data_IF_366492631576
#
_entry.id   IF_366492631576
#
_cell.length_a   1.000
_cell.length_b   1.000
_cell.length_c   1.000
_cell.angle_alpha   90.00
_cell.angle_beta   90.00
_cell.angle_gamma   90.00
#
_symmetry.space_group_name_H-M   'P 1'
#
loop_
_entity.id
_entity.type
_entity.pdbx_description
1 polymer ?
#
# COMPACT_ATOMS: atom_id res chain seq x y z
N UNK A 1 4.63 68.71 103.09
CA UNK A 1 4.06 68.62 102.08
C UNK A 1 3.71 70.01 102.41
N UNK A 2 4.47 70.92 101.71
CA UNK A 2 4.69 72.59 101.98
C UNK A 2 6.06 72.74 101.37
N UNK A 3 6.01 73.96 101.01
CA UNK A 3 7.05 74.72 100.55
C UNK A 3 8.31 74.94 99.56
N UNK A 4 8.06 75.56 98.19
CA UNK A 4 8.86 76.22 98.16
C UNK A 4 10.17 76.50 98.99
N UNK A 5 11.64 76.51 97.87
CA UNK A 5 12.78 77.37 97.51
C UNK A 5 13.23 77.73 96.83
N UNK A 6 13.39 78.89 96.62
CA UNK A 6 14.39 79.35 95.43
C UNK A 6 15.65 79.38 95.66
N UNK A 7 16.93 78.57 94.55
CA UNK A 7 17.91 78.91 94.97
C UNK A 7 18.84 79.40 93.64
N UNK A 8 18.77 81.08 92.79
CA UNK A 8 20.11 81.29 92.09
C UNK A 8 21.37 81.00 92.95
N UNK A 9 22.40 80.72 92.23
CA UNK A 9 23.69 81.03 92.71
C UNK A 9 24.90 80.81 91.26
N UNK A 10 25.03 81.76 90.51
CA UNK A 10 26.00 82.31 90.19
C UNK A 10 27.26 81.51 90.16
N UNK A 11 28.52 81.03 89.67
CA UNK A 11 29.47 80.81 89.52
C UNK A 11 30.32 81.02 88.29
N UNK A 12 31.18 82.33 88.69
CA UNK A 12 32.32 82.63 87.58
C UNK A 12 33.86 81.95 87.20
N UNK A 13 34.01 82.81 86.39
CA UNK A 13 35.49 82.53 85.61
C UNK A 13 35.58 81.15 85.47
N UNK A 14 36.98 81.11 83.94
CA UNK A 14 37.58 81.61 83.47
C UNK A 14 38.60 81.17 82.47
N UNK A 15 38.79 82.46 81.79
CA UNK A 15 40.38 81.35 80.92
C UNK A 15 39.95 80.65 79.26
N UNK A 16 40.02 81.71 78.20
CA UNK A 16 40.81 82.07 77.55
C UNK A 16 41.54 80.51 77.03
N UNK A 17 41.36 80.06 75.71
CA UNK A 17 42.40 80.40 74.08
C UNK A 17 41.64 79.42 73.50
N UNK A 18 42.11 79.94 72.34
CA UNK A 18 42.44 78.96 70.59
C UNK A 18 41.33 79.67 69.53
N UNK A 19 41.92 80.80 68.95
CA UNK A 19 42.38 80.13 67.45
C UNK A 19 40.98 80.10 66.47
N UNK A 20 40.69 81.56 65.30
CA UNK A 20 41.45 81.44 64.24
C UNK A 20 40.15 80.59 63.59
N UNK A 21 39.77 81.55 62.29
CA UNK A 21 39.64 81.05 60.98
C UNK A 21 38.24 79.90 60.52
N UNK A 22 37.25 80.11 60.08
CA UNK A 22 36.40 80.12 58.57
C UNK A 22 35.38 80.42 59.02
N UNK A 23 35.48 81.34 57.92
CA UNK A 23 35.14 81.69 56.74
C UNK A 23 34.30 81.05 56.13
N UNK A 24 33.35 80.78 56.49
CA UNK A 24 31.78 79.65 55.57
C UNK A 24 31.90 80.88 54.05
N UNK A 25 32.91 80.22 53.37
CA UNK A 25 32.66 80.51 52.04
C UNK A 25 31.74 79.79 51.50
N UNK A 26 30.63 80.67 51.02
CA UNK A 26 29.44 80.72 49.81
C UNK A 26 29.94 79.80 48.81
N UNK A 27 30.20 78.70 49.42
CA UNK A 27 30.62 77.19 48.69
C UNK A 27 28.99 77.35 47.14
N UNK A 28 29.57 77.64 46.10
CA UNK A 28 28.56 77.33 45.19
C UNK A 28 27.91 76.09 45.02
N UNK A 29 26.92 75.64 45.82
CA UNK A 29 26.26 74.26 46.27
C UNK A 29 25.83 73.90 44.55
N UNK A 30 26.43 72.70 44.35
CA UNK A 30 25.38 72.10 43.21
C UNK A 30 26.24 72.47 41.93
N UNK A 31 27.40 71.50 41.69
CA UNK A 31 27.26 71.01 40.23
C UNK A 31 25.66 69.64 40.00
N UNK A 32 24.86 70.67 40.17
CA UNK A 32 23.61 69.75 39.60
C UNK A 32 23.88 69.40 38.03
N UNK A 33 23.70 67.90 38.15
CA UNK A 33 24.35 67.49 36.48
C UNK A 33 23.26 68.12 35.52
N UNK A 34 23.04 68.17 34.33
CA UNK A 34 22.40 68.52 33.51
C UNK A 34 21.16 68.03 33.59
N UNK A 35 19.80 68.97 33.88
CA UNK A 35 18.77 68.24 34.00
C UNK A 35 18.64 67.57 32.51
N UNK A 36 17.58 66.14 32.91
CA UNK A 36 17.52 65.52 31.42
C UNK A 36 16.34 66.36 30.48
N UNK A 37 16.64 66.24 29.38
CA UNK A 37 15.56 67.18 29.11
C UNK A 37 14.05 66.36 28.86
N UNK A 38 14.27 64.92 28.53
CA UNK A 38 13.30 64.11 28.31
C UNK A 38 13.50 62.78 29.29
N UNK A 39 12.72 63.38 30.70
CA UNK A 39 12.93 61.86 31.94
C UNK A 39 12.48 60.79 31.65
N UNK A 40 11.31 60.98 31.37
CA UNK A 40 10.05 59.88 30.76
C UNK A 40 10.60 59.19 29.78
N UNK A 41 11.80 59.27 29.09
CA UNK A 41 12.21 58.56 27.15
C UNK A 41 13.92 58.07 27.86
N UNK A 42 14.13 57.83 29.09
CA UNK A 42 15.04 57.48 29.41
C UNK A 42 15.54 56.00 28.60
N UNK A 43 16.74 55.79 27.95
CA UNK A 43 17.20 54.85 27.61
C UNK A 43 16.30 52.96 27.92
N UNK A 44 16.44 53.00 29.01
CA UNK A 44 15.77 51.54 29.96
C UNK A 44 14.33 51.42 29.75
N UNK A 45 13.70 52.86 29.74
CA UNK A 45 12.34 53.52 30.28
C UNK A 45 11.58 52.82 28.28
N UNK A 46 12.90 52.88 27.41
CA UNK A 46 11.83 52.37 25.96
C UNK A 46 12.16 50.95 26.09
N UNK A 47 11.08 50.70 26.01
CA UNK A 47 10.98 49.07 26.38
C UNK A 47 9.96 48.36 25.17
N UNK A 48 9.23 49.92 24.03
CA UNK A 48 8.27 49.19 23.61
C UNK A 48 8.10 49.94 21.80
N UNK A 49 7.72 49.22 20.61
CA UNK A 49 7.29 50.15 19.56
C UNK A 49 6.63 51.42 20.20
N UNK A 50 5.76 51.22 20.74
CA UNK A 50 4.77 52.53 20.85
C UNK A 50 5.68 53.61 21.55
N UNK A 51 6.38 52.97 22.76
CA UNK A 51 7.35 54.14 23.30
C UNK A 51 8.45 54.61 22.57
N UNK A 52 9.14 53.43 21.81
CA UNK A 52 10.33 54.24 20.85
C UNK A 52 9.97 55.39 19.81
N UNK A 53 8.55 54.82 19.03
CA UNK A 53 7.56 56.25 18.11
C UNK A 53 7.68 57.35 19.05
N UNK A 54 7.10 57.32 20.63
CA UNK A 54 7.00 58.69 21.21
C UNK A 54 8.27 59.37 21.53
N UNK A 55 9.04 58.41 22.11
CA UNK A 55 10.20 58.99 21.71
C UNK A 55 11.50 59.77 20.85
N UNK A 56 11.11 59.11 19.84
CA UNK A 56 11.46 59.87 18.38
C UNK A 56 10.68 61.23 18.36
N UNK A 57 9.74 60.95 18.40
CA UNK A 57 8.77 62.20 18.03
C UNK A 57 8.98 63.30 19.35
N UNK A 58 8.96 62.89 19.97
CA UNK A 58 9.23 63.75 21.35
C UNK A 58 11.14 64.60 21.30
N UNK A 59 11.80 63.46 20.93
CA UNK A 59 13.42 64.02 20.24
C UNK A 59 13.73 64.78 19.49
N UNK A 60 12.59 64.52 18.47
CA UNK A 60 12.68 64.99 17.28
C UNK A 60 12.05 66.98 17.80
N UNK A 61 10.89 66.91 18.15
CA UNK A 61 10.11 67.82 18.62
C UNK A 61 11.25 68.75 19.68
N UNK A 62 11.89 68.38 20.40
CA UNK A 62 12.86 69.18 21.20
C UNK A 62 14.09 69.61 20.16
N UNK A 63 14.56 68.66 19.28
CA UNK A 63 15.91 69.30 18.12
C UNK A 63 15.33 70.21 17.38
N UNK A 64 14.06 70.16 17.06
CA UNK A 64 13.96 71.34 16.52
C UNK A 64 13.78 72.94 17.42
N UNK A 65 13.63 72.92 18.31
CA UNK A 65 13.99 74.05 19.47
C UNK A 65 15.17 74.46 19.74
N UNK A 66 15.99 73.23 19.91
CA UNK A 66 17.51 74.28 20.68
C UNK A 66 17.73 75.02 19.73
N UNK A 67 17.95 75.09 18.72
CA UNK A 67 18.92 76.21 17.53
C UNK A 67 18.68 77.55 18.16
N UNK A 68 17.30 77.42 18.54
CA UNK A 68 16.31 79.38 18.21
C UNK A 68 16.97 79.28 19.70
N UNK A 69 16.87 78.24 20.86
CA UNK A 69 17.04 78.63 22.12
C UNK A 69 18.40 78.53 22.88
N UNK A 70 19.37 78.16 21.98
CA UNK A 70 21.23 78.35 22.20
C UNK A 70 21.56 79.31 21.32
N UNK A 71 21.06 79.91 20.98
CA UNK A 71 21.14 81.37 20.18
C UNK A 71 20.62 82.31 20.66
N UNK A 72 19.17 82.47 21.79
CA UNK A 72 19.03 83.00 22.55
C UNK A 72 19.68 83.41 23.73
N UNK A 73 20.31 82.20 24.65
CA UNK A 73 20.93 81.85 25.56
C UNK A 73 22.60 82.98 25.37
N UNK A 74 23.02 82.43 24.12
CA UNK A 74 24.67 83.13 24.13
C UNK A 74 24.45 84.61 23.62
N UNK A 75 23.25 84.87 23.23
CA UNK A 75 22.85 86.25 23.64
C UNK A 75 23.15 87.01 24.94
N UNK A 76 22.79 86.55 25.57
CA UNK A 76 22.02 87.16 26.73
C UNK A 76 23.74 86.92 27.69
N UNK A 77 24.41 85.66 27.15
CA UNK A 77 26.42 85.81 27.55
C UNK A 77 26.76 87.12 27.24
N UNK A 78 26.95 87.54 26.48
CA UNK A 78 26.87 89.37 25.74
C UNK A 78 26.70 90.09 26.89
N UNK A 79 25.98 90.13 27.80
CA UNK A 79 25.73 90.77 29.00
C UNK A 79 25.91 91.01 30.59
N UNK A 80 27.25 89.36 30.57
CA UNK A 80 27.61 89.15 31.37
C UNK A 80 28.99 89.55 31.67
N UNK A 81 29.21 89.81 33.17
CA UNK A 81 30.84 89.98 33.52
C UNK A 81 32.12 89.41 32.93
N UNK A 82 31.22 87.91 32.75
CA UNK A 82 32.21 86.37 32.67
C UNK A 82 31.57 85.55 31.90
N UNK A 83 31.58 86.40 30.17
CA UNK A 83 30.96 85.73 29.32
C UNK A 83 31.28 84.41 28.70
N UNK A 84 32.67 84.50 28.60
CA UNK A 84 33.54 82.85 28.33
C UNK A 84 33.28 81.86 29.15
N UNK A 85 32.69 82.09 30.61
CA UNK A 85 32.47 81.45 31.32
C UNK A 85 30.75 80.94 30.85
N UNK A 86 29.74 81.61 30.75
CA UNK A 86 28.69 81.38 30.43
C UNK A 86 28.35 80.96 29.21
N UNK A 87 29.46 81.30 27.90
CA UNK A 87 29.62 80.53 26.63
C UNK A 87 29.76 79.44 26.92
N UNK A 88 31.15 78.52 27.54
CA UNK A 88 31.68 77.47 28.26
C UNK A 88 29.86 76.72 28.85
N UNK A 89 29.15 76.87 29.83
CA UNK A 89 28.10 76.54 30.28
C UNK A 89 27.32 76.27 28.84
N UNK A 90 26.95 77.04 27.76
CA UNK A 90 25.70 76.60 27.15
C UNK A 90 26.38 75.70 26.20
N UNK A 91 27.86 75.95 26.06
CA UNK A 91 28.55 74.76 25.23
C UNK A 91 28.20 73.50 25.95
N UNK A 92 28.44 73.49 26.81
CA UNK A 92 28.33 72.22 27.87
C UNK A 92 27.08 71.36 27.36
N UNK A 93 25.99 72.37 28.35
CA UNK A 93 24.89 72.23 28.41
C UNK A 93 24.18 71.82 26.65
N UNK A 94 24.40 72.11 25.87
CA UNK A 94 24.91 71.90 24.45
C UNK A 94 24.83 70.56 23.83
N UNK A 95 25.71 69.98 24.44
CA UNK A 95 26.54 68.96 23.88
C UNK A 95 26.05 67.45 25.08
N UNK A 96 25.60 68.02 26.34
CA UNK A 96 25.00 67.45 27.39
C UNK A 96 23.29 66.97 26.51
N UNK A 97 22.65 67.46 26.14
CA UNK A 97 21.37 67.48 25.65
C UNK A 97 21.49 66.73 24.26
N UNK A 98 22.26 66.72 23.69
CA UNK A 98 23.29 66.62 21.92
C UNK A 98 22.93 64.34 22.57
N UNK A 99 23.88 64.49 23.29
CA UNK A 99 24.20 63.02 23.59
C UNK A 99 22.92 62.56 24.09
N UNK A 100 22.07 63.13 25.01
CA UNK A 100 20.83 62.87 25.61
C UNK A 100 19.89 62.30 24.10
N UNK A 101 19.74 62.83 23.25
CA UNK A 101 18.82 62.80 22.13
C UNK A 101 19.29 61.60 21.19
N UNK A 102 20.80 61.76 21.12
CA UNK A 102 21.16 60.75 20.44
C UNK A 102 21.06 59.31 21.12
N UNK A 103 21.10 58.96 22.37
CA UNK A 103 21.46 58.37 23.24
C UNK A 103 19.46 57.54 23.34
N UNK A 104 18.63 58.37 23.73
CA UNK A 104 17.22 58.05 23.41
C UNK A 104 16.99 57.61 22.43
N UNK A 105 17.51 58.23 20.58
CA UNK A 105 17.10 58.33 19.38
C UNK A 105 18.04 56.78 19.08
N UNK A 106 19.36 56.15 19.34
CA UNK A 106 19.95 55.10 19.49
C UNK A 106 19.16 53.88 19.47
N UNK A 107 18.29 53.92 20.98
CA UNK A 107 17.90 52.60 21.59
C UNK A 107 16.24 52.67 21.17
N UNK A 108 15.91 53.74 21.19
CA UNK A 108 14.40 53.69 20.31
C UNK A 108 14.31 52.78 18.98
N UNK A 109 15.52 52.87 17.82
CA UNK A 109 15.31 52.51 16.72
C UNK A 109 16.36 50.90 17.16
N UNK A 110 16.58 50.62 18.07
CA UNK A 110 16.95 49.35 18.48
C UNK A 110 15.98 48.76 18.90
N UNK A 111 15.00 49.03 19.94
CA UNK A 111 13.79 48.49 19.91
C UNK A 111 12.91 48.27 19.02
N UNK A 112 12.71 49.36 17.65
CA UNK A 112 12.11 49.11 16.58
C UNK A 112 12.47 47.94 15.75
N UNK A 113 14.10 47.88 15.32
CA UNK A 113 14.79 46.84 14.65
C UNK A 113 14.33 45.04 15.57
N UNK A 114 15.09 45.69 16.74
CA UNK A 114 14.70 44.27 17.57
C UNK A 114 12.94 43.26 17.45
N UNK A 115 12.19 44.16 17.65
CA UNK A 115 10.61 43.94 17.23
C UNK A 115 10.09 43.65 15.59
N UNK A 116 10.53 44.56 15.07
CA UNK A 116 10.73 43.89 13.20
C UNK A 116 11.50 42.64 13.08
N UNK A 117 12.24 41.81 13.61
CA UNK A 117 13.35 40.85 13.78
C UNK A 117 12.75 39.77 14.16
N UNK A 118 11.77 40.23 15.27
CA UNK A 118 11.00 39.27 16.45
C UNK A 118 9.78 38.62 15.30
N UNK A 119 9.17 39.68 14.92
CA UNK A 119 8.32 39.07 14.12
C UNK A 119 8.21 38.72 12.41
N UNK A 120 9.50 39.05 11.83
CA UNK A 120 10.12 38.26 10.90
C UNK A 120 10.32 36.56 11.40
N UNK A 121 10.88 36.79 12.64
CA UNK A 121 11.47 35.17 12.92
C UNK A 121 10.02 34.44 13.44
N UNK A 122 8.88 34.77 13.48
CA UNK A 122 7.71 34.69 13.40
C UNK A 122 6.84 34.15 12.28
N UNK A 123 6.90 34.92 11.67
CA UNK A 123 6.48 34.62 10.05
C UNK A 123 7.22 33.70 9.01
N UNK A 124 8.73 33.14 9.54
CA UNK A 124 9.39 32.49 9.00
C UNK A 124 9.07 31.14 9.60
N UNK A 125 9.09 31.45 11.52
CA UNK A 125 8.79 29.83 12.03
C UNK A 125 7.19 29.43 11.38
N UNK A 126 6.07 30.22 11.11
CA UNK A 126 4.85 29.58 10.47
C UNK A 126 4.61 29.23 9.57
N UNK A 127 6.14 29.79 8.91
CA UNK A 127 5.93 29.32 7.41
C UNK A 127 6.75 28.12 7.31
N UNK A 128 7.97 27.70 7.74
CA UNK A 128 8.54 26.69 7.95
C UNK A 128 7.55 25.51 9.15
N UNK A 129 6.83 25.66 9.57
CA UNK A 129 5.61 24.59 10.32
C UNK A 129 4.34 24.06 8.95
N UNK A 130 3.97 25.39 8.46
CA UNK A 130 3.18 24.81 7.32
C UNK A 130 3.62 24.36 5.93
N UNK A 131 5.05 24.37 5.97
CA UNK A 131 5.73 23.68 4.91
C UNK A 131 6.24 22.27 5.59
N UNK A 132 6.57 22.05 6.58
CA UNK A 132 6.79 21.04 7.43
C UNK A 132 5.25 19.63 7.07
N UNK A 133 4.17 20.53 7.76
CA UNK A 133 2.78 19.89 7.46
C UNK A 133 2.94 19.35 6.11
N UNK A 134 2.57 20.29 5.25
CA UNK A 134 2.48 19.81 3.68
C UNK A 134 3.47 18.58 3.43
N UNK A 135 4.59 18.77 4.01
CA UNK A 135 5.63 17.84 3.31
C UNK A 135 4.87 16.24 4.32
N UNK A 136 4.79 16.43 5.33
CA UNK A 136 3.96 15.20 5.44
C UNK A 136 2.37 14.84 5.17
N UNK A 137 1.84 15.11 5.04
CA UNK A 137 0.92 15.21 4.12
C UNK A 137 0.71 14.91 2.65
N UNK A 138 1.92 14.81 2.13
CA UNK A 138 2.11 14.32 0.75
C UNK A 138 3.17 13.16 0.89
N UNK A 139 3.50 12.88 2.04
CA UNK A 139 4.49 11.52 2.15
C UNK A 139 3.38 10.38 2.38
N UNK A 140 2.10 10.87 3.45
CA UNK A 140 1.33 9.90 3.83
C UNK A 140 0.47 9.82 2.84
N UNK A 141 -0.13 10.68 2.00
CA UNK A 141 -0.60 10.27 0.66
C UNK A 141 -0.01 9.89 -0.49
N UNK A 142 1.89 9.60 -0.63
CA UNK A 142 2.14 8.94 -1.51
C UNK A 142 2.45 7.41 -1.05
N UNK A 143 2.31 7.37 0.29
CA UNK A 143 2.23 6.11 0.61
C UNK A 143 0.80 5.07 0.61
N UNK A 144 -0.13 6.10 1.29
CA UNK A 144 -1.36 5.32 0.55
C UNK A 144 -1.79 5.19 -0.94
N UNK A 145 -1.14 5.87 -1.86
CA UNK A 145 -1.24 5.82 -3.16
C UNK A 145 -0.29 4.47 -3.59
N UNK A 146 0.70 4.21 -2.86
CA UNK A 146 1.64 2.95 -3.12
C UNK A 146 0.84 1.41 -2.49
N UNK A 147 0.33 1.48 -1.58
CA UNK A 147 -0.22 0.72 -0.76
C UNK A 147 -1.85 0.55 -1.74
N UNK A 148 -2.54 1.57 -2.21
CA UNK A 148 -3.38 0.95 -3.45
C UNK A 148 -2.97 0.57 -4.65
N UNK A 149 -1.80 0.73 -5.06
CA UNK A 149 -1.07 0.39 -6.18
C UNK A 149 -1.02 -1.16 -5.81
N UNK A 150 -0.27 -1.75 -4.59
CA UNK A 150 -0.07 -2.91 -4.30
C UNK A 150 -1.06 -3.55 -3.81
N UNK A 151 -2.35 -3.18 -3.34
CA UNK A 151 -3.73 -4.14 -3.80
C UNK A 151 -4.18 -4.04 -4.79
N UNK A 152 -4.38 -3.19 -5.89
CA UNK A 152 -4.66 -3.40 -7.35
C UNK A 152 -4.09 -4.06 -8.24
N UNK A 153 -2.18 -4.36 -7.93
CA UNK A 153 -1.59 -5.50 -8.67
C UNK A 153 -1.85 -6.98 -7.91
N UNK A 154 -1.87 -7.10 -6.80
CA UNK A 154 -2.64 -8.35 -6.20
C UNK A 154 -3.73 -8.88 -6.46
N UNK A 155 -4.47 -8.34 -6.23
CA UNK A 155 -6.21 -8.48 -7.01
C UNK A 155 -6.33 -8.52 -8.74
N UNK A 156 -5.26 -8.00 -9.34
CA UNK A 156 -4.78 -8.26 -10.78
C UNK A 156 -4.21 -9.90 -11.17
N UNK A 157 -3.38 -10.37 -10.32
CA UNK A 157 -2.85 -11.05 -10.32
C UNK A 157 -3.60 -12.63 -9.55
N UNK A 158 -4.68 -12.10 -8.91
CA UNK A 158 -5.43 -13.29 -8.13
C UNK A 158 -6.42 -13.41 -9.69
N UNK A 159 -6.97 -12.54 -10.18
CA UNK A 159 -7.63 -12.95 -10.99
C UNK A 159 -7.34 -13.28 -12.41
N UNK A 160 -5.94 -13.17 -12.82
CA UNK A 160 -5.38 -13.97 -13.67
C UNK A 160 -4.81 -15.16 -13.58
N UNK A 161 -4.58 -15.49 -12.22
CA UNK A 161 -4.54 -17.25 -12.16
C UNK A 161 -6.01 -17.23 -12.02
N UNK A 162 -6.83 -17.18 -11.55
CA UNK A 162 -8.24 -17.85 -11.29
C UNK A 162 -8.82 -18.13 -13.31
N UNK A 163 -8.49 -16.75 -13.79
CA UNK A 163 -9.03 -17.14 -15.13
C UNK A 163 -8.28 -18.51 -15.80
N UNK A 164 -6.70 -18.21 -15.51
CA UNK A 164 -6.21 -19.54 -15.83
C UNK A 164 -6.71 -20.99 -15.26
N UNK A 165 -7.08 -21.02 -14.32
CA UNK A 165 -7.43 -22.31 -13.73
C UNK A 165 -8.85 -22.49 -14.20
N UNK A 166 -9.91 -21.89 -14.24
CA UNK A 166 -10.95 -21.98 -15.11
C UNK A 166 -10.33 -22.25 -16.70
N UNK A 167 -9.76 -21.77 -17.60
CA UNK A 167 -9.21 -22.45 -18.57
C UNK A 167 -8.86 -23.58 -18.80
N UNK A 168 -8.20 -23.82 -17.74
CA UNK A 168 -7.49 -25.12 -17.80
C UNK A 168 -8.96 -26.20 -17.50
N UNK A 169 -9.29 -26.00 -16.11
CA UNK A 169 -10.81 -26.78 -16.00
C UNK A 169 -11.96 -26.87 -17.37
N UNK A 170 -11.83 -26.12 -18.37
CA UNK A 170 -12.50 -25.98 -19.73
C UNK A 170 -11.77 -26.54 -20.42
N UNK A 171 -10.62 -26.91 -20.77
CA UNK A 171 -9.58 -27.90 -21.24
C UNK A 171 -9.71 -29.12 -20.87
N UNK A 172 -9.29 -29.38 -19.84
CA UNK A 172 -9.51 -30.74 -19.10
C UNK A 172 -10.81 -31.44 -19.31
N UNK A 173 -12.49 -30.82 -19.05
CA UNK A 173 -13.53 -30.79 -19.50
C UNK A 173 -14.02 -31.37 -20.90
N UNK A 174 -13.04 -30.53 -21.82
CA UNK A 174 -13.33 -30.55 -23.53
C UNK A 174 -12.41 -31.75 -23.62
N UNK A 175 -11.59 -32.22 -23.25
CA UNK A 175 -10.70 -33.32 -23.51
C UNK A 175 -11.32 -34.49 -22.77
N UNK A 176 -11.72 -34.40 -21.98
CA UNK A 176 -12.54 -36.06 -21.12
C UNK A 176 -14.03 -36.49 -21.92
N UNK A 177 -14.46 -34.99 -22.73
CA UNK A 177 -15.97 -34.97 -23.41
C UNK A 177 -15.07 -35.76 -24.79
N UNK A 178 -14.30 -35.17 -25.45
CA UNK A 178 -13.64 -35.99 -26.52
C UNK A 178 -13.09 -37.53 -26.33
N UNK A 179 -12.80 -37.79 -25.40
CA UNK A 179 -12.29 -39.06 -25.30
C UNK A 179 -13.48 -40.26 -24.52
N UNK A 180 -14.37 -39.32 -23.99
CA UNK A 180 -15.89 -39.94 -23.96
C UNK A 180 -16.64 -40.53 -25.64
N UNK A 181 -16.49 -39.09 -26.37
CA UNK A 181 -17.16 -39.26 -27.77
C UNK A 181 -16.50 -40.99 -28.33
N UNK A 182 -15.08 -40.46 -28.49
CA UNK A 182 -14.48 -41.37 -29.26
C UNK A 182 -14.53 -43.18 -28.65
N UNK A 183 -14.11 -42.93 -27.67
CA UNK A 183 -14.47 -44.41 -26.93
C UNK A 183 -16.02 -44.84 -27.53
N UNK A 184 -17.05 -43.88 -27.76
CA UNK A 184 -18.09 -44.17 -27.73
C UNK A 184 -18.48 -44.83 -29.01
N UNK A 185 -17.62 -44.08 -29.82
CA UNK A 185 -17.40 -44.07 -31.28
C UNK A 185 -16.55 -45.68 -31.91
N UNK A 186 -15.57 -46.54 -30.97
CA UNK A 186 -15.07 -47.08 -31.03
C UNK A 186 -16.09 -48.30 -30.93
N UNK A 187 -16.92 -48.27 -29.67
CA UNK A 187 -17.50 -49.16 -29.24
C UNK A 187 -18.88 -49.50 -30.29
N UNK A 188 -19.44 -48.78 -30.86
CA UNK A 188 -20.29 -48.65 -32.05
C UNK A 188 -19.59 -49.27 -33.46
N UNK A 189 -18.82 -48.76 -33.59
CA UNK A 189 -17.62 -49.55 -34.40
C UNK A 189 -17.89 -51.23 -34.19
N UNK A 190 -17.36 -51.80 -32.97
CA UNK A 190 -16.88 -53.02 -32.30
C UNK A 190 -18.37 -53.52 -32.54
N UNK A 191 -19.50 -52.99 -32.03
CA UNK A 191 -21.09 -53.40 -31.82
C UNK A 191 -21.33 -54.18 -33.52
N UNK A 192 -21.41 -52.97 -34.47
CA UNK A 192 -21.41 -53.18 -35.67
C UNK A 192 -20.63 -53.95 -36.41
N UNK A 193 -18.76 -54.26 -36.29
CA UNK A 193 -18.21 -55.64 -36.49
C UNK A 193 -18.70 -56.94 -36.58
N UNK A 194 -19.65 -56.85 -34.74
CA UNK A 194 -19.61 -57.92 -34.48
C UNK A 194 -21.21 -58.40 -34.81
N UNK A 195 -22.16 -57.73 -35.26
CA UNK A 195 -23.27 -57.89 -35.63
C UNK A 195 -23.16 -58.36 -37.35
N UNK A 196 -21.91 -57.92 -37.82
CA UNK A 196 -21.88 -58.60 -39.16
C UNK A 196 -21.50 -59.35 -39.15
N UNK A 197 -20.33 -59.97 -38.34
CA UNK A 197 -19.76 -61.72 -38.38
C UNK A 197 -20.64 -62.36 -37.59
N UNK A 198 -22.13 -62.09 -37.37
CA UNK A 198 -23.00 -62.82 -36.44
C UNK A 198 -23.39 -62.95 -37.74
N UNK A 199 -24.17 -62.34 -38.32
CA UNK A 199 -25.04 -62.31 -39.88
C UNK A 199 -24.66 -63.04 -40.71
N UNK A 200 -23.13 -63.05 -41.33
CA UNK A 200 -22.53 -63.82 -42.06
C UNK A 200 -22.47 -64.93 -41.25
N UNK A 201 -22.22 -65.92 -40.45
CA UNK A 201 -21.82 -66.89 -40.10
C UNK A 201 -23.22 -67.27 -39.91
N UNK A 202 -24.61 -66.69 -39.53
CA UNK A 202 -25.65 -67.02 -40.04
C UNK A 202 -26.36 -67.49 -41.41
N UNK A 203 -26.00 -66.83 -42.45
CA UNK A 203 -26.00 -66.84 -43.43
C UNK A 203 -25.00 -68.06 -43.93
N UNK A 204 -23.36 -68.09 -43.59
CA UNK A 204 -23.23 -69.47 -44.21
C UNK A 204 -23.62 -70.55 -43.40
N UNK A 205 -24.68 -71.12 -42.12
CA UNK A 205 -24.88 -71.80 -41.73
C UNK A 205 -26.07 -71.66 -42.66
N UNK A 206 -26.98 -71.35 -42.80
CA UNK A 206 -27.86 -71.45 -43.72
C UNK A 206 -27.87 -71.87 -45.27
N UNK A 207 -26.66 -71.37 -45.76
CA UNK A 207 -26.45 -72.24 -46.98
C UNK A 207 -26.10 -73.34 -46.44
N UNK A 208 -25.11 -73.71 -45.61
CA UNK A 208 -24.89 -75.36 -45.10
C UNK A 208 -25.88 -76.44 -44.96
N UNK A 209 -26.70 -75.68 -44.01
CA UNK A 209 -28.02 -76.54 -43.97
C UNK A 209 -28.56 -76.68 -45.83
N UNK A 210 -28.97 -75.66 -46.35
CA UNK A 210 -29.53 -75.88 -47.83
C UNK A 210 -29.17 -76.80 -49.06
N UNK A 211 -27.45 -76.94 -48.25
CA UNK A 211 -26.55 -77.70 -49.47
C UNK A 211 -26.81 -79.22 -48.52
N UNK A 212 -26.80 -79.31 -47.79
CA UNK A 212 -27.04 -80.66 -46.94
C UNK A 212 -28.75 -81.22 -47.34
N UNK A 213 -30.10 -80.75 -47.20
CA UNK A 213 -31.14 -80.98 -47.88
C UNK A 213 -30.63 -81.09 -49.32
N UNK A 214 -30.23 -80.74 -50.02
CA UNK A 214 -30.32 -80.83 -51.34
C UNK A 214 -29.32 -82.36 -51.48
N UNK A 215 -28.13 -82.48 -50.70
CA UNK A 215 -27.88 -84.08 -50.91
C UNK A 215 -28.67 -85.12 -50.19
N UNK A 216 -29.35 -84.78 -49.36
CA UNK A 216 -30.30 -85.92 -48.71
C UNK A 216 -31.61 -85.85 -49.84
N UNK A 217 -32.19 -85.28 -50.67
CA UNK A 217 -32.93 -84.98 -51.26
C UNK A 217 -32.67 -86.30 -52.82
N UNK A 218 -31.18 -85.42 -53.36
CA UNK A 218 -30.73 -86.64 -54.30
C UNK A 218 -30.15 -87.94 -53.41
N UNK A 219 -29.83 -88.19 -52.76
CA UNK A 219 -29.91 -89.50 -52.19
C UNK A 219 -30.97 -90.13 -52.14
N UNK A 220 -32.08 -89.83 -51.53
CA UNK A 220 -33.81 -90.42 -51.66
C UNK A 220 -33.81 -90.22 -53.36
N UNK A 221 -33.82 -89.54 -54.02
CA UNK A 221 -33.80 -89.58 -55.45
C UNK A 221 -33.67 -90.82 -56.18
N UNK A 222 -31.96 -91.06 -55.56
CA UNK A 222 -31.08 -92.17 -56.21
C UNK A 222 -31.70 -93.79 -55.45
N UNK A 223 -31.92 -93.75 -54.20
CA UNK A 223 -32.40 -94.61 -53.89
C UNK A 223 -33.93 -95.29 -54.33
N UNK A 224 -34.65 -94.04 -54.64
CA UNK A 224 -36.25 -94.85 -55.67
C UNK A 224 -35.22 -94.93 -56.63
N UNK A 225 -34.31 -94.55 -57.44
CA UNK A 225 -33.90 -95.29 -58.78
C UNK A 225 -33.42 -96.48 -58.89
N UNK A 226 -32.45 -96.87 -57.46
CA UNK A 226 -32.09 -97.88 -57.25
C UNK A 226 -33.18 -99.06 -56.64
N UNK A 227 -34.33 -98.31 -56.01
CA UNK A 227 -35.53 -99.86 -56.02
C UNK A 227 -36.49 -99.82 -57.38
N UNK A 228 -36.75 -98.72 -58.04
CA UNK A 228 -36.80 -98.90 -59.10
C UNK A 228 -36.48 -100.19 -60.23
N UNK A 229 -34.82 -100.19 -60.03
CA UNK A 229 -33.93 -101.06 -60.84
C UNK A 229 -34.37 -102.60 -60.31
N UNK A 230 -33.83 -102.41 -58.86
CA UNK A 230 -34.56 -103.54 -58.17
C UNK A 230 -36.05 -104.23 -58.42
N UNK A 231 -36.78 -103.28 -58.76
CA UNK A 231 -38.12 -103.98 -59.23
C UNK A 231 -38.04 -104.52 -60.25
N UNK A 232 -37.37 -103.81 -61.18
CA UNK A 232 -37.55 -104.40 -62.47
C UNK A 232 -36.60 -105.43 -62.72
N UNK A 233 -35.40 -104.81 -62.05
CA UNK A 233 -34.29 -106.55 -62.07
C UNK A 233 -35.43 -107.93 -61.38
N UNK A 234 -36.46 -107.72 -60.64
CA UNK A 234 -37.68 -108.44 -59.92
C UNK A 234 -38.09 -108.91 -60.85
N UNK A 235 -38.79 -108.19 -61.12
CA UNK A 235 -39.95 -108.37 -62.64
C UNK A 235 -39.17 -109.10 -63.62
N UNK A 236 -37.47 -108.82 -64.11
CA UNK A 236 -36.93 -109.38 -65.40
C UNK A 236 -37.08 -111.20 -64.62
N UNK A 237 -36.59 -111.80 -62.91
CA UNK A 237 -36.51 -112.42 -62.57
C UNK A 237 -37.65 -113.04 -62.54
N UNK A 238 -38.70 -112.69 -62.20
CA UNK A 238 -40.25 -113.37 -62.23
C UNK A 238 -40.49 -113.52 -63.83
N UNK A 239 -40.29 -112.95 -64.42
CA UNK A 239 -40.55 -113.51 -65.94
C UNK A 239 -40.08 -114.36 -66.61
N UNK A 240 -38.80 -114.36 -65.97
CA UNK A 240 -37.24 -115.22 -66.36
C UNK A 240 -37.84 -116.78 -65.43
N UNK A 241 -39.04 -116.83 -64.53
CA UNK A 241 -39.17 -117.56 -63.91
C UNK A 241 -40.81 -118.42 -64.32
N UNK A 242 -41.28 -118.00 -65.18
CA UNK A 242 -42.30 -118.33 -66.05
C UNK A 242 -41.78 -119.36 -66.97
N UNK A 243 -40.36 -119.58 -67.53
CA UNK A 243 -40.51 -120.17 -68.49
C UNK A 243 -39.50 -121.04 -67.74
N UNK A 244 -39.80 -122.36 -67.35
CA UNK A 244 -38.82 -123.04 -66.77
C UNK A 244 -38.66 -124.21 -68.06
N UNK A 245 -37.59 -125.22 -67.20
CA UNK A 245 -36.91 -125.85 -66.09
C UNK A 245 -35.81 -126.18 -65.96
N UNK A 246 -35.46 -126.11 -64.36
CA UNK A 246 -34.95 -127.67 -63.96
C UNK A 246 -33.10 -127.39 -64.13
N UNK A 247 -32.42 -127.52 -62.91
CA UNK A 247 -31.93 -128.25 -62.07
C UNK A 247 -30.78 -128.37 -61.26
N UNK A 248 -31.05 -128.71 -59.85
CA UNK A 248 -29.68 -128.69 -59.31
C UNK A 248 -29.93 -127.79 -57.99
N UNK A 249 -29.95 -128.73 -56.47
CA UNK A 249 -29.59 -128.57 -55.39
C UNK A 249 -28.28 -129.67 -54.93
N UNK A 250 -27.45 -130.17 -54.04
CA UNK A 250 -27.72 -129.54 -52.84
C UNK A 250 -26.48 -129.10 -51.79
N UNK A 251 -26.70 -128.71 -50.74
CA UNK A 251 -25.68 -128.98 -49.42
C UNK A 251 -24.40 -128.22 -49.27
N UNK A 252 -23.90 -127.80 -47.98
CA UNK A 252 -24.25 -127.90 -46.87
C UNK A 252 -23.21 -126.94 -46.06
N UNK A 253 -23.89 -126.03 -44.79
CA UNK A 253 -23.12 -125.98 -43.12
C UNK A 253 -22.42 -125.15 -42.96
N UNK A 254 -22.18 -125.13 -41.94
CA UNK A 254 -22.51 -123.82 -40.92
C UNK A 254 -21.60 -123.17 -40.20
N UNK A 255 -21.24 -121.75 -40.17
CA UNK A 255 -20.19 -121.16 -39.41
C UNK A 255 -20.20 -119.91 -38.51
N UNK A 256 -20.66 -120.26 -37.13
CA UNK A 256 -20.71 -119.14 -36.31
C UNK A 256 -19.50 -117.98 -36.26
N UNK A 257 -19.38 -116.92 -36.29
CA UNK A 257 -18.57 -116.04 -35.25
C UNK A 257 -19.18 -114.68 -34.60
N UNK A 258 -19.01 -115.26 -33.30
CA UNK A 258 -19.09 -114.16 -32.48
C UNK A 258 -17.56 -113.70 -32.41
N UNK A 259 -17.10 -112.48 -31.93
CA UNK A 259 -16.10 -112.34 -31.05
C UNK A 259 -15.84 -110.34 -31.47
N UNK A 260 -16.31 -109.34 -30.84
CA UNK A 260 -15.97 -109.19 -29.51
C UNK A 260 -14.38 -107.98 -30.20
N UNK A 261 -15.11 -106.87 -30.08
CA UNK A 261 -13.93 -106.10 -29.43
C UNK A 261 -14.48 -104.63 -28.55
N UNK A 262 -14.48 -104.45 -27.33
CA UNK A 262 -15.46 -103.39 -26.58
C UNK A 262 -14.21 -102.26 -26.89
N UNK A 263 -15.20 -100.84 -26.07
CA UNK A 263 -14.93 -99.81 -25.99
C UNK A 263 -13.71 -99.39 -24.79
N UNK A 264 -13.07 -97.84 -25.46
CA UNK A 264 -12.18 -97.44 -24.28
C UNK A 264 -12.02 -95.60 -24.92
N UNK A 265 -12.53 -94.64 -24.39
CA UNK A 265 -12.75 -94.26 -23.20
C UNK A 265 -11.06 -94.07 -21.95
N UNK A 266 -11.05 -92.87 -22.59
CA UNK A 266 -9.61 -91.93 -21.85
C UNK A 266 -9.57 -90.79 -22.34
N UNK A 267 -9.74 -89.51 -22.29
CA UNK A 267 -9.95 -88.59 -20.66
C UNK A 267 -8.56 -87.68 -20.50
N UNK A 268 -8.64 -86.74 -20.12
CA UNK A 268 -7.64 -85.42 -19.43
C UNK A 268 -6.44 -84.65 -21.10
N UNK A 269 -7.28 -83.25 -20.82
CA UNK A 269 -6.31 -82.45 -20.13
C UNK A 269 -5.23 -81.91 -20.60
N UNK A 270 -5.28 -80.60 -20.93
CA UNK A 270 -4.01 -79.83 -20.83
C UNK A 270 -2.72 -79.59 -21.68
N UNK A 271 -2.06 -78.77 -22.00
CA UNK A 271 -1.95 -77.29 -20.83
C UNK A 271 -2.90 -75.96 -21.47
#
# INVERSE_FOLDING_TARGET
MADTVRASMTGRAGGALVALLALVVAGPAGASGPALRLPEFRPEAITTVDDAERALRAAEAVRRGLPAEWAARRRECAGRVMVSACEAEVAQDRRATEQELRSIEQRARAVQREHAARARSALDAERLERQAQSQDERTQEAARRAEDQRERARAHDERTRQREDEADARAQRGAAEAQRREARAREATERDADAEQRAAREAANRAAYAERLRRHEAERAEARVRQQAREEKARRRAEASAEGPSRGAPSAGPGTGRSDAQPNGADARRP
#
